data_IF_523307288756
#
_entry.id   IF_523307288756
#
_cell.length_a   1.000
_cell.length_b   1.000
_cell.length_c   1.000
_cell.angle_alpha   90.00
_cell.angle_beta   90.00
_cell.angle_gamma   90.00
#
_symmetry.space_group_name_H-M   'P 1'
#
loop_
_entity.id
_entity.type
_entity.pdbx_description
1 polymer ?
2 non-polymer ?
3 non-polymer ?
4 non-polymer ?
5 water ?
#
# COMPACT_ATOMS: atom_id res chain seq x y z
N UNK A 5 15.64 0.68 5.37
CA UNK A 5 14.97 1.01 6.63
C UNK A 5 13.88 2.05 6.39
N UNK A 6 14.19 3.05 5.58
CA UNK A 6 13.24 4.13 5.28
C UNK A 6 11.96 3.59 4.66
N UNK A 7 12.09 2.76 3.63
CA UNK A 7 10.91 2.21 2.99
C UNK A 7 10.07 1.45 4.02
N UNK A 8 10.73 0.65 4.85
CA UNK A 8 10.02 -0.13 5.86
C UNK A 8 9.28 0.79 6.84
N UNK A 9 9.97 1.81 7.33
CA UNK A 9 9.35 2.74 8.27
C UNK A 9 8.16 3.47 7.64
N UNK A 10 8.35 3.96 6.42
CA UNK A 10 7.28 4.67 5.72
C UNK A 10 6.06 3.78 5.51
N UNK A 11 6.29 2.55 5.07
CA UNK A 11 5.18 1.64 4.84
C UNK A 11 4.46 1.33 6.15
N UNK A 12 5.20 1.21 7.24
CA UNK A 12 4.57 0.92 8.52
C UNK A 12 3.68 2.08 8.96
N UNK A 13 4.18 3.30 8.79
CA UNK A 13 3.39 4.47 9.17
C UNK A 13 2.09 4.48 8.36
N UNK A 14 2.22 4.32 7.05
CA UNK A 14 1.05 4.32 6.18
C UNK A 14 0.08 3.19 6.54
N UNK A 15 0.63 2.05 6.95
CA UNK A 15 -0.21 0.93 7.34
C UNK A 15 -0.95 1.26 8.63
N UNK A 16 -0.24 1.87 9.59
CA UNK A 16 -0.85 2.24 10.87
C UNK A 16 -1.97 3.25 10.63
N UNK A 17 -1.75 4.19 9.71
CA UNK A 17 -2.76 5.17 9.39
C UNK A 17 -3.99 4.45 8.83
N UNK A 18 -3.76 3.55 7.87
CA UNK A 18 -4.83 2.80 7.25
C UNK A 18 -5.62 1.97 8.26
N UNK A 19 -4.92 1.31 9.17
CA UNK A 19 -5.59 0.47 10.18
C UNK A 19 -6.58 1.27 11.03
N UNK A 20 -6.14 2.42 11.55
CA UNK A 20 -7.03 3.23 12.39
C UNK A 20 -8.11 3.92 11.57
N UNK A 21 -7.78 4.28 10.33
CA UNK A 21 -8.75 4.93 9.47
C UNK A 21 -9.93 3.98 9.25
N UNK A 22 -9.61 2.75 8.85
CA UNK A 22 -10.63 1.74 8.58
C UNK A 22 -11.41 1.35 9.83
N UNK A 23 -10.74 1.34 10.98
CA UNK A 23 -11.37 1.00 12.24
C UNK A 23 -12.35 2.11 12.62
N UNK A 24 -12.04 3.32 12.18
CA UNK A 24 -12.88 4.48 12.47
C UNK A 24 -13.94 4.74 11.41
N UNK A 25 -14.05 3.82 10.45
CA UNK A 25 -15.04 3.96 9.40
C UNK A 25 -14.64 4.93 8.31
N UNK A 26 -13.33 5.11 8.13
CA UNK A 26 -12.84 6.02 7.10
C UNK A 26 -11.90 5.30 6.15
N UNK A 27 -11.54 5.97 5.06
CA UNK A 27 -10.63 5.41 4.07
C UNK A 27 -9.23 5.96 4.30
N UNK A 28 -8.22 5.11 4.11
CA UNK A 28 -6.84 5.54 4.29
C UNK A 28 -6.59 6.74 3.38
N UNK A 29 -7.28 6.76 2.24
CA UNK A 29 -7.14 7.84 1.28
C UNK A 29 -7.58 9.20 1.83
N UNK A 30 -8.38 9.18 2.89
CA UNK A 30 -8.89 10.41 3.49
C UNK A 30 -7.88 11.10 4.41
N UNK A 31 -6.78 10.41 4.73
CA UNK A 31 -5.77 10.96 5.62
C UNK A 31 -4.44 11.18 4.92
N UNK A 32 -4.06 12.45 4.77
CA UNK A 32 -2.79 12.80 4.13
C UNK A 32 -1.65 12.67 5.12
N UNK A 33 -0.53 12.13 4.65
CA UNK A 33 0.64 11.98 5.50
C UNK A 33 1.67 13.03 5.14
N UNK A 34 1.96 13.90 6.09
CA UNK A 34 2.97 14.94 5.90
C UNK A 34 4.23 14.47 6.61
N UNK A 35 5.26 14.13 5.84
CA UNK A 35 6.53 13.69 6.41
C UNK A 35 7.27 14.94 6.89
N UNK A 36 7.51 15.03 8.19
CA UNK A 36 8.19 16.20 8.74
C UNK A 36 9.70 15.97 8.63
N UNK A 37 10.32 16.79 7.79
CA UNK A 37 11.75 16.67 7.52
C UNK A 37 12.66 17.67 8.26
N UNK A 38 12.10 18.33 9.26
CA UNK A 38 12.88 19.28 10.06
C UNK A 38 14.08 18.53 10.64
N UNK A 39 15.24 19.17 10.59
CA UNK A 39 16.52 18.66 11.10
C UNK A 39 17.23 17.67 10.17
N UNK A 40 16.60 17.31 9.06
CA UNK A 40 17.21 16.37 8.13
C UNK A 40 17.63 17.04 6.84
N UNK A 41 18.87 16.78 6.41
CA UNK A 41 19.36 17.38 5.19
C UNK A 41 18.83 16.71 3.93
N UNK A 42 19.09 17.33 2.78
CA UNK A 42 18.62 16.83 1.50
C UNK A 42 19.02 15.38 1.26
N UNK A 43 20.22 15.02 1.70
CA UNK A 43 20.71 13.67 1.53
C UNK A 43 19.85 12.67 2.29
N UNK A 44 19.38 13.08 3.46
CA UNK A 44 18.55 12.19 4.28
C UNK A 44 17.11 12.17 3.77
N UNK A 45 16.72 13.24 3.11
CA UNK A 45 15.36 13.35 2.58
C UNK A 45 15.13 12.59 1.26
N UNK A 46 16.12 12.60 0.38
CA UNK A 46 15.98 11.93 -0.92
C UNK A 46 15.49 10.48 -0.81
N UNK A 47 16.01 9.71 0.16
CA UNK A 47 15.57 8.31 0.30
C UNK A 47 14.07 8.22 0.52
N UNK A 48 13.51 9.20 1.23
CA UNK A 48 12.08 9.20 1.50
C UNK A 48 11.34 9.53 0.19
N UNK A 49 11.88 10.46 -0.58
CA UNK A 49 11.26 10.82 -1.85
C UNK A 49 11.31 9.62 -2.80
N UNK A 50 12.44 8.92 -2.78
CA UNK A 50 12.62 7.75 -3.64
C UNK A 50 11.64 6.65 -3.25
N UNK A 51 11.26 6.62 -1.98
CA UNK A 51 10.31 5.63 -1.48
C UNK A 51 8.88 5.97 -1.88
N UNK A 52 8.72 7.11 -2.55
CA UNK A 52 7.41 7.54 -3.01
C UNK A 52 6.74 8.72 -2.34
N UNK A 53 7.31 9.21 -1.23
CA UNK A 53 6.72 10.34 -0.51
C UNK A 53 6.85 11.64 -1.29
N UNK A 54 5.78 12.44 -1.30
CA UNK A 54 5.79 13.71 -2.00
C UNK A 54 5.38 14.88 -1.11
N UNK A 55 4.70 14.58 -0.01
CA UNK A 55 4.25 15.60 0.92
C UNK A 55 5.17 15.70 2.12
N UNK A 56 5.77 16.88 2.31
CA UNK A 56 6.69 17.11 3.43
C UNK A 56 6.36 18.38 4.22
N UNK A 57 6.86 18.44 5.45
CA UNK A 57 6.64 19.60 6.29
C UNK A 57 7.93 20.10 6.90
N UNK A 58 8.07 21.41 6.99
CA UNK A 58 9.26 22.03 7.60
C UNK A 58 8.74 23.05 8.61
N UNK A 59 9.42 23.18 9.75
CA UNK A 59 8.97 24.12 10.75
C UNK A 59 9.50 25.53 10.57
N UNK A 60 10.64 25.65 9.89
CA UNK A 60 11.26 26.96 9.69
C UNK A 60 11.54 27.28 8.24
N UNK A 61 11.17 28.48 7.83
CA UNK A 61 11.39 28.93 6.47
C UNK A 61 12.85 28.88 6.07
N UNK A 62 13.72 29.40 6.95
CA UNK A 62 15.15 29.44 6.69
C UNK A 62 15.74 28.06 6.42
N UNK A 63 15.43 27.10 7.28
CA UNK A 63 15.94 25.74 7.09
C UNK A 63 15.46 25.19 5.75
N UNK A 64 14.20 25.43 5.44
CA UNK A 64 13.60 24.95 4.19
C UNK A 64 14.28 25.53 2.95
N UNK A 65 14.63 26.81 3.03
CA UNK A 65 15.29 27.48 1.91
C UNK A 65 16.63 26.88 1.58
N UNK A 66 17.32 26.36 2.59
CA UNK A 66 18.63 25.77 2.37
C UNK A 66 18.69 24.41 1.72
N UNK A 67 17.58 23.67 1.71
CA UNK A 67 17.59 22.33 1.14
C UNK A 67 16.50 21.98 0.13
N UNK A 68 15.33 22.61 0.23
CA UNK A 68 14.25 22.25 -0.69
C UNK A 68 14.33 22.71 -2.14
N UNK A 69 14.90 23.90 -2.39
CA UNK A 69 14.97 24.33 -3.80
C UNK A 69 15.59 23.26 -4.71
N UNK A 70 16.73 22.72 -4.31
CA UNK A 70 17.40 21.69 -5.10
C UNK A 70 16.53 20.44 -5.20
N UNK A 71 15.87 20.08 -4.10
CA UNK A 71 15.01 18.90 -4.06
C UNK A 71 13.80 19.04 -4.97
N UNK A 72 13.27 20.26 -5.05
CA UNK A 72 12.10 20.52 -5.88
C UNK A 72 12.40 20.53 -7.37
N UNK A 73 13.58 21.02 -7.75
CA UNK A 73 13.91 21.03 -9.16
C UNK A 73 14.21 19.61 -9.62
N UNK A 74 14.53 18.74 -8.66
CA UNK A 74 14.81 17.35 -8.98
C UNK A 74 13.54 16.53 -9.06
N UNK A 75 12.58 16.82 -8.19
CA UNK A 75 11.29 16.11 -8.16
C UNK A 75 10.17 17.15 -8.28
N UNK A 76 9.48 17.13 -9.41
CA UNK A 76 8.42 18.09 -9.74
C UNK A 76 7.14 18.16 -8.91
N UNK A 77 6.69 17.05 -8.34
CA UNK A 77 5.44 17.05 -7.58
C UNK A 77 5.50 17.12 -6.06
N UNK A 78 6.51 17.80 -5.52
CA UNK A 78 6.64 17.95 -4.08
C UNK A 78 5.58 18.91 -3.53
N UNK A 79 4.98 18.55 -2.40
CA UNK A 79 4.00 19.41 -1.75
C UNK A 79 4.62 19.74 -0.40
N UNK A 80 5.15 20.96 -0.28
CA UNK A 80 5.82 21.39 0.95
C UNK A 80 4.93 22.25 1.86
N UNK A 81 4.82 21.84 3.12
CA UNK A 81 4.00 22.53 4.11
C UNK A 81 4.84 23.27 5.16
N UNK A 82 4.45 24.49 5.49
CA UNK A 82 5.15 25.24 6.53
C UNK A 82 4.29 24.94 7.76
N UNK A 83 4.86 24.27 8.76
CA UNK A 83 4.12 23.91 9.95
C UNK A 83 4.63 24.55 11.23
N UNK A 84 5.45 25.58 11.09
CA UNK A 84 5.97 26.28 12.25
C UNK A 84 5.53 27.74 12.18
N UNK A 85 5.77 28.53 13.24
CA UNK A 85 5.36 29.94 13.23
C UNK A 85 6.09 30.73 12.15
N UNK A 86 5.40 31.71 11.57
CA UNK A 86 5.98 32.52 10.50
C UNK A 86 6.04 33.98 10.86
N UNK A 87 7.23 34.56 10.76
CA UNK A 87 7.43 35.97 11.05
C UNK A 87 7.04 36.74 9.80
N UNK A 88 6.42 37.89 9.99
CA UNK A 88 5.98 38.70 8.86
C UNK A 88 7.12 39.01 7.87
N UNK A 89 8.34 39.19 8.37
CA UNK A 89 9.46 39.50 7.49
C UNK A 89 10.00 38.31 6.69
N UNK A 90 9.35 37.16 6.83
CA UNK A 90 9.75 35.98 6.08
C UNK A 90 8.60 35.51 5.21
N UNK A 91 7.48 36.24 5.28
CA UNK A 91 6.30 35.90 4.49
C UNK A 91 6.63 35.79 3.01
N UNK A 92 7.36 36.77 2.49
CA UNK A 92 7.73 36.76 1.07
C UNK A 92 8.46 35.47 0.71
N UNK A 93 9.48 35.12 1.48
CA UNK A 93 10.23 33.90 1.22
C UNK A 93 9.36 32.65 1.32
N UNK A 94 8.46 32.64 2.30
CA UNK A 94 7.58 31.49 2.49
C UNK A 94 6.63 31.29 1.32
N UNK A 95 6.05 32.39 0.83
CA UNK A 95 5.12 32.32 -0.28
C UNK A 95 5.83 31.83 -1.54
N UNK A 96 7.11 32.15 -1.65
CA UNK A 96 7.88 31.76 -2.83
C UNK A 96 8.29 30.29 -2.83
N UNK A 97 8.33 29.68 -1.66
CA UNK A 97 8.78 28.29 -1.53
C UNK A 97 7.73 27.25 -1.18
N UNK A 98 6.80 27.60 -0.29
CA UNK A 98 5.79 26.65 0.16
C UNK A 98 4.52 26.54 -0.68
N UNK A 99 3.85 25.40 -0.56
CA UNK A 99 2.61 25.15 -1.28
C UNK A 99 1.44 25.26 -0.30
N UNK A 100 1.71 24.96 0.97
CA UNK A 100 0.70 25.02 2.01
C UNK A 100 1.28 25.68 3.27
N UNK A 101 0.59 26.66 3.82
CA UNK A 101 1.03 27.31 5.06
C UNK A 101 -0.05 27.02 6.10
N UNK A 102 0.28 26.15 7.05
CA UNK A 102 -0.66 25.72 8.07
C UNK A 102 -0.66 26.58 9.33
N UNK A 103 0.24 27.56 9.39
CA UNK A 103 0.38 28.39 10.58
C UNK A 103 -0.22 29.81 10.63
N UNK A 104 -1.42 30.02 10.12
CA UNK A 104 -2.02 31.33 10.23
C UNK A 104 -2.57 31.37 11.65
N UNK A 105 -1.82 32.00 12.55
CA UNK A 105 -2.16 32.07 13.96
C UNK A 105 -2.54 33.45 14.49
N UNK A 106 -2.57 34.45 13.61
CA UNK A 106 -2.89 35.81 14.02
C UNK A 106 -3.23 36.66 12.80
N UNK A 107 -3.94 37.76 13.02
CA UNK A 107 -4.34 38.66 11.94
C UNK A 107 -3.18 39.19 11.12
N UNK A 108 -2.13 39.63 11.79
CA UNK A 108 -0.96 40.18 11.10
C UNK A 108 -0.36 39.29 10.02
N UNK A 109 -0.23 37.99 10.30
CA UNK A 109 0.36 37.10 9.30
C UNK A 109 -0.61 36.74 8.17
N UNK A 110 -1.90 36.77 8.46
CA UNK A 110 -2.92 36.47 7.45
C UNK A 110 -2.85 37.60 6.42
N UNK A 111 -2.77 38.84 6.91
CA UNK A 111 -2.67 40.01 6.03
C UNK A 111 -1.38 39.96 5.22
N UNK A 112 -0.27 39.63 5.88
CA UNK A 112 1.01 39.53 5.20
C UNK A 112 0.98 38.47 4.11
N UNK A 113 0.43 37.30 4.43
CA UNK A 113 0.36 36.22 3.45
C UNK A 113 -0.54 36.64 2.30
N UNK A 114 -1.62 37.32 2.62
CA UNK A 114 -2.57 37.78 1.61
C UNK A 114 -1.91 38.74 0.62
N UNK A 115 -1.17 39.72 1.14
CA UNK A 115 -0.52 40.69 0.25
C UNK A 115 0.58 40.06 -0.60
N UNK A 116 1.37 39.18 0.01
CA UNK A 116 2.46 38.52 -0.73
C UNK A 116 1.94 37.61 -1.84
N UNK A 117 0.85 36.90 -1.58
CA UNK A 117 0.30 36.04 -2.61
C UNK A 117 -0.03 36.92 -3.81
N UNK A 118 -0.57 38.09 -3.51
CA UNK A 118 -0.93 39.06 -4.53
C UNK A 118 0.31 39.60 -5.24
N UNK A 119 1.30 40.04 -4.46
CA UNK A 119 2.53 40.57 -5.03
C UNK A 119 3.28 39.56 -5.90
N UNK A 120 3.14 38.28 -5.58
CA UNK A 120 3.84 37.23 -6.31
C UNK A 120 2.99 36.48 -7.33
N UNK A 121 1.70 36.84 -7.42
CA UNK A 121 0.82 36.17 -8.36
C UNK A 121 0.69 34.69 -8.03
N UNK A 122 0.59 34.38 -6.74
CA UNK A 122 0.47 33.01 -6.29
C UNK A 122 -0.78 32.80 -5.43
N UNK A 123 -1.26 31.55 -5.42
CA UNK A 123 -2.43 31.19 -4.62
C UNK A 123 -2.10 29.88 -3.92
N UNK A 124 -1.67 29.98 -2.67
CA UNK A 124 -1.33 28.81 -1.87
C UNK A 124 -2.55 28.27 -1.12
N UNK A 125 -2.33 27.24 -0.32
CA UNK A 125 -3.38 26.63 0.48
C UNK A 125 -3.05 27.00 1.92
N UNK A 126 -4.08 27.29 2.72
CA UNK A 126 -3.87 27.72 4.10
C UNK A 126 -4.74 27.06 5.18
N UNK A 127 -4.16 26.95 6.36
CA UNK A 127 -4.86 26.42 7.52
C UNK A 127 -4.76 27.48 8.59
N UNK A 128 -5.83 27.61 9.38
CA UNK A 128 -5.85 28.55 10.49
C UNK A 128 -5.53 27.74 11.74
N UNK A 129 -4.52 28.19 12.48
CA UNK A 129 -4.07 27.51 13.69
C UNK A 129 -4.87 27.99 14.90
N UNK A 130 -5.41 27.04 15.65
CA UNK A 130 -6.23 27.35 16.81
C UNK A 130 -5.58 26.93 18.13
N UNK A 131 -5.61 27.84 19.10
CA UNK A 131 -5.07 27.57 20.43
C UNK A 131 -6.26 26.96 21.19
N UNK A 132 -6.54 25.71 20.86
CA UNK A 132 -7.67 24.96 21.41
C UNK A 132 -7.81 24.95 22.94
N UNK A 133 -6.70 24.89 23.65
CA UNK A 133 -6.76 24.87 25.11
C UNK A 133 -6.56 26.24 25.74
N UNK A 134 -6.44 27.27 24.91
CA UNK A 134 -6.23 28.62 25.39
C UNK A 134 -5.03 28.80 26.33
N UNK A 135 -3.94 28.11 26.01
CA UNK A 135 -2.70 28.20 26.77
C UNK A 135 -2.07 29.57 26.50
N UNK A 136 -1.76 30.35 27.54
CA UNK A 136 -1.16 31.66 27.29
C UNK A 136 0.17 31.61 26.53
N UNK A 137 0.92 30.52 26.73
CA UNK A 137 2.21 30.33 26.09
C UNK A 137 2.17 29.81 24.65
N UNK A 138 0.98 29.48 24.15
CA UNK A 138 0.86 28.94 22.78
C UNK A 138 0.27 29.91 21.76
N UNK A 139 0.63 29.70 20.49
CA UNK A 139 0.14 30.54 19.40
C UNK A 139 -1.18 29.98 18.88
N UNK A 140 -1.94 30.81 18.18
CA UNK A 140 -3.21 30.36 17.63
C UNK A 140 -4.40 31.24 17.96
N UNK A 141 -5.42 31.15 17.12
CA UNK A 141 -6.64 31.93 17.31
C UNK A 141 -7.47 31.36 18.47
N UNK A 142 -8.20 32.23 19.16
CA UNK A 142 -9.05 31.81 20.27
C UNK A 142 -10.18 30.96 19.67
N UNK A 143 -10.45 29.77 20.23
CA UNK A 143 -11.53 28.93 19.68
C UNK A 143 -12.83 29.71 19.52
N UNK A 144 -13.09 30.59 20.48
CA UNK A 144 -14.30 31.41 20.49
C UNK A 144 -14.34 32.48 19.40
N UNK A 145 -13.20 32.72 18.75
CA UNK A 145 -13.12 33.73 17.69
C UNK A 145 -12.73 33.12 16.35
N UNK A 146 -12.60 31.80 16.31
CA UNK A 146 -12.20 31.10 15.09
C UNK A 146 -13.18 31.23 13.91
N UNK A 147 -14.45 30.98 14.14
CA UNK A 147 -15.43 31.10 13.07
C UNK A 147 -15.33 32.49 12.44
N UNK A 148 -15.34 33.52 13.28
CA UNK A 148 -15.25 34.90 12.81
C UNK A 148 -13.93 35.18 12.10
N UNK A 149 -12.84 34.59 12.59
CA UNK A 149 -11.54 34.81 11.97
C UNK A 149 -11.46 34.18 10.58
N UNK A 150 -12.03 33.00 10.40
CA UNK A 150 -12.01 32.35 9.09
C UNK A 150 -12.81 33.17 8.09
N UNK A 151 -13.92 33.75 8.54
CA UNK A 151 -14.75 34.58 7.68
C UNK A 151 -13.94 35.79 7.23
N UNK A 152 -13.16 36.35 8.16
CA UNK A 152 -12.31 37.50 7.89
C UNK A 152 -11.29 37.16 6.81
N UNK A 153 -10.63 36.01 6.97
CA UNK A 153 -9.64 35.59 5.99
C UNK A 153 -10.28 35.42 4.62
N UNK A 154 -11.34 34.62 4.58
CA UNK A 154 -12.04 34.31 3.34
C UNK A 154 -12.75 35.49 2.67
N UNK A 155 -13.46 36.30 3.45
CA UNK A 155 -14.19 37.42 2.88
C UNK A 155 -13.41 38.71 2.71
N UNK A 156 -12.80 39.19 3.79
CA UNK A 156 -12.06 40.44 3.76
C UNK A 156 -10.68 40.35 3.07
N UNK A 157 -9.91 39.32 3.39
CA UNK A 157 -8.59 39.16 2.78
C UNK A 157 -8.68 38.32 1.52
N UNK A 158 -9.86 37.76 1.26
CA UNK A 158 -10.05 36.92 0.08
C UNK A 158 -8.95 35.87 0.07
N UNK A 159 -8.62 35.38 1.26
CA UNK A 159 -7.59 34.37 1.44
C UNK A 159 -8.30 33.03 1.59
N UNK A 160 -8.09 32.10 0.64
CA UNK A 160 -8.78 30.82 0.79
C UNK A 160 -8.25 30.06 2.01
N UNK A 161 -9.17 29.49 2.80
CA UNK A 161 -8.80 28.72 3.96
C UNK A 161 -9.27 27.29 3.76
N UNK A 162 -8.31 26.36 3.80
CA UNK A 162 -8.57 24.95 3.59
C UNK A 162 -9.09 24.23 4.83
N UNK A 163 -8.56 24.56 6.00
CA UNK A 163 -9.00 23.89 7.20
C UNK A 163 -8.37 24.46 8.45
N UNK A 164 -8.54 23.77 9.56
CA UNK A 164 -7.98 24.21 10.84
C UNK A 164 -6.84 23.30 11.28
N UNK A 166 -4.04 22.34 14.76
CA UNK A 166 -3.71 22.54 16.15
C UNK A 166 -2.54 21.66 16.58
N UNK A 167 -1.92 22.06 17.67
CA UNK A 167 -0.79 21.36 18.28
C UNK A 167 -1.12 21.46 19.76
N UNK A 168 -1.77 20.43 20.31
CA UNK A 168 -2.18 20.40 21.72
C UNK A 168 -1.00 20.31 22.68
N UNK A 169 -1.20 20.74 23.94
CA UNK A 169 -0.14 20.69 24.93
C UNK A 169 0.29 19.22 25.07
N UNK A 170 1.59 18.99 25.07
CA UNK A 170 2.13 17.64 25.15
C UNK A 170 1.81 16.85 26.43
N UNK A 171 1.58 17.56 27.53
CA UNK A 171 1.31 16.87 28.79
C UNK A 171 -0.15 16.57 29.13
N UNK A 172 -1.01 16.47 28.13
CA UNK A 172 -2.41 16.16 28.39
C UNK A 172 -3.07 15.36 27.29
N UNK A 173 -4.25 14.83 27.56
CA UNK A 173 -4.96 14.03 26.58
C UNK A 173 -5.37 14.89 25.39
N UNK A 174 -5.00 14.46 24.17
CA UNK A 174 -5.29 15.18 22.92
C UNK A 174 -6.76 15.16 22.55
N UNK A 175 -7.44 14.10 22.96
CA UNK A 175 -8.85 13.93 22.66
C UNK A 175 -9.72 15.16 22.58
N UNK A 176 -9.96 15.85 23.70
CA UNK A 176 -10.79 17.06 23.72
C UNK A 176 -10.32 18.14 22.76
N UNK A 177 -9.00 18.24 22.60
CA UNK A 177 -8.45 19.23 21.69
C UNK A 177 -8.87 18.90 20.27
N UNK A 178 -8.63 17.67 19.85
CA UNK A 178 -9.00 17.25 18.50
C UNK A 178 -10.51 17.38 18.27
N UNK A 179 -11.29 16.99 19.27
CA UNK A 179 -12.75 17.06 19.17
C UNK A 179 -13.24 18.50 19.02
N UNK A 180 -12.61 19.42 19.74
CA UNK A 180 -13.01 20.82 19.64
C UNK A 180 -12.67 21.34 18.24
N UNK A 181 -11.47 21.01 17.75
CA UNK A 181 -11.07 21.48 16.43
C UNK A 181 -12.06 20.98 15.37
N UNK A 182 -12.44 19.71 15.45
CA UNK A 182 -13.38 19.12 14.50
C UNK A 182 -14.69 19.89 14.51
N UNK A 183 -15.17 20.17 15.72
CA UNK A 183 -16.40 20.92 15.92
C UNK A 183 -16.32 22.30 15.27
N UNK A 184 -15.24 23.03 15.56
CA UNK A 184 -15.04 24.35 14.99
C UNK A 184 -15.00 24.30 13.46
N UNK A 185 -14.29 23.33 12.92
CA UNK A 185 -14.18 23.19 11.46
C UNK A 185 -15.57 23.10 10.85
N UNK A 186 -16.43 22.28 11.45
CA UNK A 186 -17.79 22.14 10.96
C UNK A 186 -18.53 23.45 11.04
N UNK A 187 -18.28 24.23 12.07
CA UNK A 187 -18.94 25.52 12.24
C UNK A 187 -18.40 26.56 11.25
N UNK A 188 -17.21 26.32 10.72
CA UNK A 188 -16.58 27.22 9.76
C UNK A 188 -16.86 26.77 8.33
N UNK A 189 -17.49 25.60 8.19
CA UNK A 189 -17.77 25.07 6.87
C UNK A 189 -16.47 24.59 6.23
N UNK A 190 -15.55 24.12 7.07
CA UNK A 190 -14.26 23.62 6.61
C UNK A 190 -14.25 22.10 6.73
N UNK A 191 -13.66 21.41 5.76
CA UNK A 191 -13.64 19.96 5.79
C UNK A 191 -12.26 19.35 6.05
N UNK A 192 -11.26 20.20 6.21
CA UNK A 192 -9.91 19.69 6.45
C UNK A 192 -9.43 19.98 7.86
N UNK A 193 -8.75 18.99 8.44
CA UNK A 193 -8.21 19.11 9.80
C UNK A 193 -6.78 18.61 9.89
N UNK A 194 -5.87 19.50 10.25
CA UNK A 194 -4.48 19.13 10.41
C UNK A 194 -4.19 18.97 11.90
N UNK A 196 -2.64 15.79 14.87
CA UNK A 196 -2.03 14.49 15.00
C UNK A 196 -0.59 14.54 14.55
N UNK A 198 3.69 13.06 15.87
CA UNK A 198 4.44 11.86 16.27
C UNK A 198 3.76 10.90 17.25
N UNK A 199 3.33 11.40 18.40
CA UNK A 199 2.73 10.52 19.40
C UNK A 199 1.22 10.39 19.51
N UNK A 200 0.46 10.96 18.58
CA UNK A 200 -0.98 10.86 18.68
C UNK A 200 -1.72 10.91 17.35
N UNK A 201 -1.03 10.63 16.25
CA UNK A 201 -1.70 10.70 14.96
C UNK A 201 -2.78 9.65 14.79
N UNK A 202 -2.65 8.53 15.47
CA UNK A 202 -3.69 7.50 15.35
C UNK A 202 -4.97 8.00 16.03
N UNK A 203 -4.83 8.53 17.25
CA UNK A 203 -5.99 9.04 17.95
C UNK A 203 -6.58 10.20 17.14
N UNK A 204 -5.70 10.96 16.49
CA UNK A 204 -6.13 12.09 15.67
C UNK A 204 -7.05 11.61 14.54
N UNK A 205 -6.67 10.52 13.88
CA UNK A 205 -7.50 9.98 12.79
C UNK A 205 -8.89 9.62 13.32
N UNK A 206 -8.95 9.11 14.54
CA UNK A 206 -10.21 8.74 15.16
C UNK A 206 -11.12 9.94 15.34
N UNK A 207 -10.54 11.12 15.53
CA UNK A 207 -11.34 12.33 15.71
C UNK A 207 -11.59 13.11 14.41
N UNK A 208 -11.16 12.57 13.27
CA UNK A 208 -11.42 13.25 12.01
C UNK A 208 -10.26 13.88 11.26
N UNK A 209 -9.04 13.68 11.74
CA UNK A 209 -7.87 14.27 11.09
C UNK A 209 -7.77 13.90 9.61
N UNK A 210 -7.50 14.90 8.77
CA UNK A 210 -7.35 14.65 7.34
C UNK A 210 -5.89 14.82 6.91
N UNK A 211 -5.05 15.25 7.84
CA UNK A 211 -3.61 15.43 7.56
C UNK A 211 -2.82 15.27 8.86
N UNK A 212 -1.89 14.32 8.87
CA UNK A 212 -1.07 14.10 10.06
C UNK A 212 0.40 14.37 9.79
N UNK A 213 1.08 14.95 10.77
CA UNK A 213 2.49 15.30 10.65
C UNK A 213 3.37 14.30 11.39
N UNK A 214 4.07 13.46 10.62
CA UNK A 214 4.94 12.44 11.23
C UNK A 214 6.40 12.63 10.83
N UNK A 215 7.28 12.67 11.84
CA UNK A 215 8.69 12.85 11.57
C UNK A 215 9.59 11.65 11.92
N UNK A 216 9.87 11.49 13.21
CA UNK A 216 10.74 10.42 13.68
C UNK A 216 10.34 9.01 13.24
N UNK A 217 9.05 8.74 13.19
CA UNK A 217 8.60 7.40 12.79
C UNK A 217 9.02 7.04 11.37
N UNK A 218 9.22 8.06 10.53
CA UNK A 218 9.64 7.82 9.16
C UNK A 218 11.17 7.86 9.03
N UNK A 219 11.76 8.97 9.47
CA UNK A 219 13.22 9.16 9.38
C UNK A 219 14.05 8.45 10.44
N UNK A 220 13.44 8.24 11.60
CA UNK A 220 14.15 7.65 12.72
C UNK A 220 14.64 8.88 13.46
N UNK A 221 15.29 8.71 14.60
CA UNK A 221 15.81 9.83 15.36
C UNK A 221 17.05 10.31 14.61
N UNK A 222 17.61 11.43 15.03
CA UNK A 222 18.81 11.98 14.40
C UNK A 222 19.91 10.90 14.40
N UNK A 223 20.14 10.30 15.55
CA UNK A 223 21.16 9.26 15.70
C UNK A 223 20.91 8.07 14.79
N UNK A 224 19.69 7.57 14.80
CA UNK A 224 19.34 6.42 13.97
C UNK A 224 19.53 6.68 12.49
N UNK A 225 18.94 7.77 12.00
CA UNK A 225 19.05 8.09 10.59
C UNK A 225 20.49 8.15 10.14
N UNK A 226 21.34 8.82 10.91
CA UNK A 226 22.73 8.90 10.52
C UNK A 226 23.37 7.52 10.56
N UNK A 227 22.93 6.69 11.50
CA UNK A 227 23.47 5.34 11.57
C UNK A 227 23.09 4.62 10.28
N UNK A 228 21.84 4.80 9.85
CA UNK A 228 21.36 4.18 8.61
C UNK A 228 22.20 4.59 7.41
N UNK A 229 22.44 5.89 7.27
CA UNK A 229 23.20 6.40 6.13
C UNK A 229 24.72 6.25 6.25
N UNK A 230 25.15 5.10 6.78
CA UNK A 230 26.56 4.81 6.93
C UNK A 230 27.00 4.03 5.69
N UNK A 231 26.31 2.92 5.43
CA UNK A 231 26.62 2.10 4.25
C UNK A 231 26.15 2.83 3.00
N UNK B 5 -4.77 -2.04 -24.66
CA UNK B 5 -4.66 -1.65 -23.23
C UNK B 5 -4.19 -2.87 -22.43
N UNK B 6 -4.79 -4.02 -22.70
CA UNK B 6 -4.41 -5.23 -21.96
C UNK B 6 -2.94 -5.60 -22.12
N UNK B 7 -2.37 -5.46 -23.32
CA UNK B 7 -0.96 -5.77 -23.51
C UNK B 7 -0.14 -4.81 -22.66
N UNK B 8 -0.54 -3.55 -22.64
CA UNK B 8 0.17 -2.55 -21.85
C UNK B 8 0.08 -2.91 -20.37
N UNK B 9 -1.09 -3.36 -19.95
CA UNK B 9 -1.30 -3.74 -18.55
C UNK B 9 -0.38 -4.90 -18.18
N UNK B 10 -0.33 -5.92 -19.04
CA UNK B 10 0.51 -7.09 -18.80
C UNK B 10 1.97 -6.65 -18.68
N UNK B 11 2.38 -5.75 -19.56
CA UNK B 11 3.75 -5.25 -19.55
C UNK B 11 4.08 -4.56 -18.23
N UNK B 12 3.11 -3.80 -17.71
CA UNK B 12 3.30 -3.09 -16.45
C UNK B 12 3.49 -4.08 -15.30
N UNK B 13 2.69 -5.13 -15.30
CA UNK B 13 2.79 -6.14 -14.26
C UNK B 13 4.16 -6.80 -14.34
N UNK B 14 4.57 -7.19 -15.54
CA UNK B 14 5.86 -7.81 -15.71
C UNK B 14 6.99 -6.92 -15.18
N UNK B 15 6.91 -5.63 -15.46
CA UNK B 15 7.94 -4.68 -15.02
C UNK B 15 7.99 -4.49 -13.50
N UNK B 16 6.82 -4.33 -12.90
CA UNK B 16 6.76 -4.15 -11.46
C UNK B 16 7.40 -5.35 -10.76
N UNK B 17 7.16 -6.53 -11.31
CA UNK B 17 7.73 -7.76 -10.76
C UNK B 17 9.26 -7.67 -10.83
N UNK B 18 9.76 -7.29 -12.00
CA UNK B 18 11.20 -7.18 -12.23
C UNK B 18 11.82 -6.17 -11.27
N UNK B 19 11.21 -5.01 -11.17
CA UNK B 19 11.71 -3.95 -10.29
C UNK B 19 11.79 -4.38 -8.83
N UNK B 20 10.73 -5.00 -8.32
CA UNK B 20 10.74 -5.41 -6.93
C UNK B 20 11.66 -6.61 -6.69
N UNK B 21 11.83 -7.46 -7.69
CA UNK B 21 12.70 -8.62 -7.55
C UNK B 21 14.12 -8.12 -7.36
N UNK B 22 14.56 -7.25 -8.27
CA UNK B 22 15.90 -6.69 -8.22
C UNK B 22 16.11 -5.90 -6.93
N UNK B 23 15.10 -5.12 -6.53
CA UNK B 23 15.18 -4.33 -5.31
C UNK B 23 15.34 -5.25 -4.09
N UNK B 24 14.90 -6.50 -4.23
CA UNK B 24 14.98 -7.47 -3.16
C UNK B 24 16.23 -8.33 -3.31
N UNK B 25 17.03 -8.05 -4.33
CA UNK B 25 18.24 -8.80 -4.56
C UNK B 25 18.05 -10.08 -5.34
N UNK B 26 16.91 -10.19 -6.03
CA UNK B 26 16.60 -11.36 -6.84
C UNK B 26 16.46 -10.89 -8.28
N UNK B 27 16.15 -11.80 -9.19
CA UNK B 27 15.99 -11.40 -10.59
C UNK B 27 14.58 -11.73 -11.09
N UNK B 28 14.13 -11.00 -12.09
CA UNK B 28 12.80 -11.21 -12.66
C UNK B 28 12.53 -12.68 -12.98
N UNK B 29 13.54 -13.37 -13.48
CA UNK B 29 13.41 -14.78 -13.86
C UNK B 29 13.09 -15.72 -12.70
N UNK B 30 13.30 -15.27 -11.47
CA UNK B 30 13.01 -16.12 -10.32
C UNK B 30 11.54 -16.10 -9.97
N UNK B 31 10.79 -15.20 -10.61
CA UNK B 31 9.36 -15.06 -10.33
C UNK B 31 8.48 -15.33 -11.54
N UNK B 32 7.66 -16.37 -11.44
CA UNK B 32 6.76 -16.73 -12.52
C UNK B 32 5.42 -16.03 -12.37
N UNK B 33 4.96 -15.40 -13.44
CA UNK B 33 3.68 -14.72 -13.38
C UNK B 33 2.59 -15.68 -13.87
N UNK B 34 1.62 -15.94 -13.00
CA UNK B 34 0.50 -16.81 -13.34
C UNK B 34 -0.67 -15.87 -13.63
N UNK B 35 -1.02 -15.72 -14.91
CA UNK B 35 -2.13 -14.85 -15.29
C UNK B 35 -3.44 -15.57 -14.97
N UNK B 36 -4.20 -15.03 -14.02
CA UNK B 36 -5.46 -15.65 -13.60
C UNK B 36 -6.61 -15.18 -14.48
N UNK B 37 -7.11 -16.10 -15.30
CA UNK B 37 -8.16 -15.80 -16.26
C UNK B 37 -9.61 -16.18 -15.93
N UNK B 38 -9.90 -16.52 -14.68
CA UNK B 38 -11.28 -16.88 -14.36
C UNK B 38 -12.28 -15.80 -14.78
N UNK B 39 -13.38 -16.26 -15.38
CA UNK B 39 -14.50 -15.45 -15.91
C UNK B 39 -14.26 -14.89 -17.31
N UNK B 40 -13.02 -14.94 -17.78
CA UNK B 40 -12.69 -14.42 -19.11
C UNK B 40 -12.68 -15.49 -20.20
N UNK B 41 -13.36 -15.23 -21.31
CA UNK B 41 -13.42 -16.19 -22.41
C UNK B 41 -12.19 -16.17 -23.29
N UNK B 42 -12.14 -17.11 -24.23
CA UNK B 42 -11.01 -17.22 -25.14
C UNK B 42 -10.68 -15.91 -25.85
N UNK B 43 -11.71 -15.18 -26.27
CA UNK B 43 -11.49 -13.92 -26.97
C UNK B 43 -10.70 -12.94 -26.13
N UNK B 44 -11.00 -12.90 -24.84
CA UNK B 44 -10.32 -11.98 -23.93
C UNK B 44 -8.94 -12.51 -23.56
N UNK B 45 -8.74 -13.81 -23.65
CA UNK B 45 -7.47 -14.43 -23.31
C UNK B 45 -6.44 -14.44 -24.44
N UNK B 46 -6.89 -14.74 -25.66
CA UNK B 46 -5.96 -14.81 -26.79
C UNK B 46 -4.97 -13.65 -26.89
N UNK B 47 -5.45 -12.40 -26.76
CA UNK B 47 -4.53 -11.27 -26.86
C UNK B 47 -3.39 -11.32 -25.84
N UNK B 48 -3.63 -11.94 -24.69
CA UNK B 48 -2.60 -12.06 -23.67
C UNK B 48 -1.62 -13.15 -24.12
N UNK B 49 -2.16 -14.21 -24.71
CA UNK B 49 -1.30 -15.27 -25.21
C UNK B 49 -0.46 -14.69 -26.35
N UNK B 50 -1.09 -13.86 -27.17
CA UNK B 50 -0.38 -13.23 -28.28
C UNK B 50 0.77 -12.38 -27.78
N UNK B 51 0.61 -11.83 -26.58
CA UNK B 51 1.66 -11.00 -25.99
C UNK B 51 2.77 -11.84 -25.38
N UNK B 52 2.71 -13.16 -25.58
CA UNK B 52 3.74 -14.02 -25.06
C UNK B 52 3.47 -14.75 -23.75
N UNK B 53 2.32 -14.49 -23.14
CA UNK B 53 1.99 -15.15 -21.87
C UNK B 53 1.63 -16.61 -22.13
N UNK B 54 2.13 -17.50 -21.28
CA UNK B 54 1.88 -18.94 -21.42
C UNK B 54 1.41 -19.59 -20.12
N UNK B 55 1.67 -18.95 -19.00
CA UNK B 55 1.26 -19.49 -17.70
C UNK B 55 -0.06 -18.83 -17.28
N UNK B 56 -1.08 -19.64 -17.09
CA UNK B 56 -2.40 -19.15 -16.70
C UNK B 56 -2.97 -19.92 -15.51
N UNK B 57 -3.91 -19.29 -14.81
CA UNK B 57 -4.52 -19.93 -13.66
C UNK B 57 -6.03 -19.85 -13.70
N UNK B 58 -6.69 -20.92 -13.27
CA UNK B 58 -8.15 -21.00 -13.22
C UNK B 58 -8.48 -21.59 -11.85
N UNK B 59 -9.57 -21.15 -11.23
CA UNK B 59 -9.89 -21.69 -9.92
C UNK B 59 -11.02 -22.71 -9.94
N UNK B 60 -11.59 -22.97 -11.12
CA UNK B 60 -12.68 -23.95 -11.24
C UNK B 60 -12.44 -24.93 -12.38
N UNK B 61 -12.40 -26.23 -12.06
CA UNK B 61 -12.18 -27.23 -13.08
C UNK B 61 -13.22 -27.11 -14.20
N UNK B 62 -14.49 -26.97 -13.83
CA UNK B 62 -15.56 -26.85 -14.80
C UNK B 62 -15.34 -25.72 -15.80
N UNK B 63 -14.97 -24.55 -15.30
CA UNK B 63 -14.73 -23.40 -16.17
C UNK B 63 -13.55 -23.66 -17.10
N UNK B 64 -12.45 -24.14 -16.54
CA UNK B 64 -11.27 -24.44 -17.33
C UNK B 64 -11.55 -25.49 -18.42
N UNK B 65 -12.33 -26.52 -18.07
CA UNK B 65 -12.65 -27.59 -19.02
C UNK B 65 -13.33 -27.11 -20.27
N UNK B 66 -14.19 -26.10 -20.11
CA UNK B 66 -14.96 -25.58 -21.22
C UNK B 66 -14.28 -24.55 -22.10
N UNK B 67 -13.08 -24.09 -21.74
CA UNK B 67 -12.43 -23.09 -22.56
C UNK B 67 -10.96 -23.35 -22.89
N UNK B 68 -10.24 -24.05 -22.02
CA UNK B 68 -8.83 -24.27 -22.29
C UNK B 68 -8.43 -25.31 -23.32
N UNK B 69 -9.22 -26.38 -23.50
CA UNK B 69 -8.81 -27.37 -24.49
C UNK B 69 -8.64 -26.75 -25.89
N UNK B 70 -9.54 -25.84 -26.26
CA UNK B 70 -9.50 -25.18 -27.56
C UNK B 70 -8.28 -24.25 -27.66
N UNK B 71 -8.03 -23.50 -26.59
CA UNK B 71 -6.89 -22.59 -26.55
C UNK B 71 -5.56 -23.33 -26.66
N UNK B 72 -5.46 -24.49 -26.02
CA UNK B 72 -4.24 -25.28 -26.05
C UNK B 72 -4.02 -25.92 -27.43
N UNK B 73 -5.10 -26.16 -28.16
CA UNK B 73 -4.99 -26.75 -29.49
C UNK B 73 -4.31 -25.75 -30.41
N UNK B 74 -4.54 -24.47 -30.13
CA UNK B 74 -3.97 -23.39 -30.92
C UNK B 74 -2.57 -23.02 -30.44
N UNK B 75 -2.36 -23.03 -29.13
CA UNK B 75 -1.06 -22.70 -28.54
C UNK B 75 -0.64 -23.86 -27.65
N UNK B 76 0.28 -24.68 -28.15
CA UNK B 76 0.74 -25.88 -27.45
C UNK B 76 1.61 -25.79 -26.20
N UNK B 77 2.20 -24.63 -25.93
CA UNK B 77 3.07 -24.51 -24.75
C UNK B 77 2.45 -23.79 -23.55
N UNK B 78 1.14 -23.87 -23.41
CA UNK B 78 0.46 -23.24 -22.28
C UNK B 78 0.66 -24.10 -21.03
N UNK B 79 0.86 -23.45 -19.89
CA UNK B 79 1.05 -24.11 -18.60
C UNK B 79 -0.14 -23.71 -17.73
N UNK B 80 -1.10 -24.61 -17.56
CA UNK B 80 -2.31 -24.28 -16.82
C UNK B 80 -2.29 -24.73 -15.36
N UNK B 81 -2.55 -23.79 -14.46
CA UNK B 81 -2.58 -24.05 -13.02
C UNK B 81 -4.02 -24.05 -12.49
N UNK B 82 -4.32 -24.99 -11.60
CA UNK B 82 -5.62 -25.01 -10.94
C UNK B 82 -5.31 -24.34 -9.61
N UNK B 83 -6.02 -23.26 -9.30
CA UNK B 83 -5.72 -22.55 -8.07
C UNK B 83 -6.88 -22.44 -7.08
N UNK B 84 -7.95 -23.17 -7.35
CA UNK B 84 -9.10 -23.14 -6.45
C UNK B 84 -9.32 -24.52 -5.87
N UNK B 85 -10.23 -24.69 -4.90
CA UNK B 85 -10.51 -25.98 -4.28
C UNK B 85 -10.96 -27.04 -5.26
N UNK B 86 -10.50 -28.25 -5.03
CA UNK B 86 -10.83 -29.36 -5.92
C UNK B 86 -11.66 -30.42 -5.22
N UNK B 87 -12.76 -30.80 -5.86
CA UNK B 87 -13.65 -31.82 -5.33
C UNK B 87 -13.14 -33.17 -5.83
N UNK B 88 -13.27 -34.21 -5.01
CA UNK B 88 -12.81 -35.54 -5.39
C UNK B 88 -13.39 -36.02 -6.71
N UNK B 89 -14.66 -35.71 -6.96
CA UNK B 89 -15.29 -36.16 -8.21
C UNK B 89 -14.80 -35.39 -9.44
N UNK B 90 -13.95 -34.39 -9.22
CA UNK B 90 -13.41 -33.61 -10.33
C UNK B 90 -11.91 -33.85 -10.47
N UNK B 91 -11.37 -34.75 -9.64
CA UNK B 91 -9.95 -35.05 -9.66
C UNK B 91 -9.45 -35.66 -10.97
N UNK B 92 -10.23 -36.57 -11.55
CA UNK B 92 -9.84 -37.20 -12.81
C UNK B 92 -9.70 -36.14 -13.91
N UNK B 93 -10.71 -35.28 -14.02
CA UNK B 93 -10.68 -34.23 -15.03
C UNK B 93 -9.53 -33.25 -14.76
N UNK B 94 -9.32 -32.91 -13.50
CA UNK B 94 -8.23 -32.00 -13.14
C UNK B 94 -6.88 -32.55 -13.61
N UNK B 95 -6.63 -33.82 -13.35
CA UNK B 95 -5.37 -34.45 -13.75
C UNK B 95 -5.20 -34.49 -15.26
N UNK B 96 -6.30 -34.68 -15.98
CA UNK B 96 -6.25 -34.77 -17.43
C UNK B 96 -6.01 -33.44 -18.13
N UNK B 97 -6.46 -32.35 -17.51
CA UNK B 97 -6.36 -31.02 -18.10
C UNK B 97 -5.25 -30.10 -17.59
N UNK B 98 -5.08 -30.04 -16.28
CA UNK B 98 -4.08 -29.14 -15.69
C UNK B 98 -2.65 -29.65 -15.68
N UNK B 99 -1.71 -28.69 -15.66
CA UNK B 99 -0.28 -28.98 -15.63
C UNK B 99 0.23 -28.87 -14.20
N UNK B 100 -0.41 -27.98 -13.44
CA UNK B 100 -0.05 -27.75 -12.05
C UNK B 100 -1.31 -27.63 -11.21
N UNK B 101 -1.33 -28.28 -10.05
CA UNK B 101 -2.47 -28.17 -9.15
C UNK B 101 -1.90 -27.61 -7.86
N UNK B 102 -2.29 -26.40 -7.53
CA UNK B 102 -1.77 -25.73 -6.34
C UNK B 102 -2.64 -25.84 -5.11
N UNK B 103 -3.76 -26.54 -5.21
CA UNK B 103 -4.68 -26.60 -4.08
C UNK B 103 -4.78 -27.88 -3.26
N UNK B 104 -3.67 -28.58 -3.03
CA UNK B 104 -3.74 -29.77 -2.20
C UNK B 104 -3.94 -29.22 -0.79
N UNK B 105 -5.18 -29.25 -0.33
CA UNK B 105 -5.52 -28.71 0.99
C UNK B 105 -5.96 -29.73 2.03
N UNK B 106 -6.01 -31.01 1.64
CA UNK B 106 -6.45 -32.06 2.58
C UNK B 106 -6.01 -33.44 2.12
N UNK B 107 -6.00 -34.40 3.04
CA UNK B 107 -5.59 -35.75 2.71
C UNK B 107 -6.40 -36.40 1.59
N UNK B 108 -7.71 -36.23 1.66
CA UNK B 108 -8.60 -36.84 0.67
C UNK B 108 -8.25 -36.45 -0.77
N UNK B 109 -8.06 -35.16 -1.03
CA UNK B 109 -7.74 -34.75 -2.39
C UNK B 109 -6.32 -35.16 -2.79
N UNK B 110 -5.40 -35.22 -1.84
CA UNK B 110 -4.04 -35.65 -2.17
C UNK B 110 -4.11 -37.09 -2.66
N UNK B 111 -4.84 -37.94 -1.95
CA UNK B 111 -4.98 -39.34 -2.34
C UNK B 111 -5.65 -39.46 -3.70
N UNK B 112 -6.71 -38.67 -3.91
CA UNK B 112 -7.42 -38.69 -5.19
C UNK B 112 -6.48 -38.32 -6.33
N UNK B 113 -5.73 -37.24 -6.16
CA UNK B 113 -4.80 -36.83 -7.21
C UNK B 113 -3.72 -37.87 -7.45
N UNK B 114 -3.21 -38.47 -6.37
CA UNK B 114 -2.18 -39.50 -6.51
C UNK B 114 -2.73 -40.68 -7.32
N UNK B 115 -3.93 -41.13 -6.97
CA UNK B 115 -4.55 -42.26 -7.65
C UNK B 115 -4.81 -41.99 -9.14
N UNK B 116 -5.30 -40.78 -9.44
CA UNK B 116 -5.57 -40.42 -10.83
C UNK B 116 -4.31 -40.24 -11.66
N UNK B 117 -3.23 -39.77 -11.04
CA UNK B 117 -1.99 -39.63 -11.79
C UNK B 117 -1.54 -41.04 -12.19
N UNK B 118 -1.70 -41.98 -11.27
CA UNK B 118 -1.33 -43.36 -11.54
C UNK B 118 -2.24 -43.98 -12.60
N UNK B 119 -3.53 -43.72 -12.48
CA UNK B 119 -4.52 -44.25 -13.42
C UNK B 119 -4.32 -43.72 -14.84
N UNK B 120 -4.02 -42.43 -14.98
CA UNK B 120 -3.84 -41.83 -16.29
C UNK B 120 -2.40 -41.80 -16.81
N UNK B 121 -1.46 -42.29 -16.02
CA UNK B 121 -0.07 -42.26 -16.47
C UNK B 121 0.37 -40.84 -16.73
N UNK B 122 -0.10 -39.93 -15.88
CA UNK B 122 0.21 -38.51 -15.98
C UNK B 122 1.10 -38.09 -14.80
N UNK B 123 1.97 -37.12 -15.01
CA UNK B 123 2.83 -36.62 -13.94
C UNK B 123 2.73 -35.11 -13.91
N UNK B 124 2.08 -34.59 -12.87
CA UNK B 124 1.91 -33.15 -12.75
C UNK B 124 2.77 -32.58 -11.64
N UNK B 125 2.74 -31.26 -11.50
CA UNK B 125 3.47 -30.56 -10.46
C UNK B 125 2.41 -30.12 -9.45
N UNK B 126 2.75 -30.12 -8.17
CA UNK B 126 1.80 -29.77 -7.12
C UNK B 126 2.33 -28.81 -6.07
N UNK B 127 1.40 -28.16 -5.38
CA UNK B 127 1.70 -27.25 -4.27
C UNK B 127 0.76 -27.64 -3.15
N UNK B 128 1.23 -27.55 -1.92
CA UNK B 128 0.38 -27.83 -0.79
C UNK B 128 -0.14 -26.47 -0.33
N UNK B 129 -1.44 -26.38 -0.07
CA UNK B 129 -2.04 -25.14 0.36
C UNK B 129 -2.07 -25.08 1.88
N UNK B 130 -1.58 -23.97 2.42
CA UNK B 130 -1.53 -23.79 3.86
C UNK B 130 -2.48 -22.71 4.37
N UNK B 131 -3.24 -23.03 5.39
CA UNK B 131 -4.17 -22.07 6.01
C UNK B 131 -3.35 -21.33 7.06
N UNK B 132 -2.59 -20.32 6.63
CA UNK B 132 -1.73 -19.56 7.54
C UNK B 132 -2.46 -18.81 8.65
N UNK B 133 -3.72 -18.47 8.40
CA UNK B 133 -4.48 -17.74 9.41
C UNK B 133 -5.28 -18.59 10.38
N UNK B 134 -5.47 -19.88 10.06
CA UNK B 134 -6.26 -20.75 10.93
C UNK B 134 -7.68 -20.22 11.11
N UNK B 137 -12.62 -22.40 9.01
CA UNK B 137 -13.17 -21.40 8.11
C UNK B 137 -12.62 -21.51 6.69
N UNK B 138 -11.30 -21.45 6.55
CA UNK B 138 -10.65 -21.51 5.24
C UNK B 138 -9.96 -22.84 4.92
N UNK B 139 -9.82 -23.13 3.63
CA UNK B 139 -9.18 -24.35 3.18
C UNK B 139 -7.67 -24.26 3.39
N UNK B 140 -7.02 -25.42 3.48
CA UNK B 140 -5.58 -25.42 3.67
C UNK B 140 -5.15 -26.25 4.87
N UNK B 141 -3.93 -26.77 4.82
CA UNK B 141 -3.40 -27.58 5.91
C UNK B 141 -2.96 -26.66 7.05
N UNK B 142 -3.08 -27.12 8.29
CA UNK B 142 -2.66 -26.31 9.43
C UNK B 142 -1.12 -26.18 9.38
N UNK B 143 -0.60 -24.98 9.63
CA UNK B 143 0.85 -24.74 9.61
C UNK B 143 1.63 -25.77 10.42
N UNK B 144 1.14 -26.06 11.62
CA UNK B 144 1.79 -27.02 12.50
C UNK B 144 1.83 -28.43 11.92
N UNK B 145 1.05 -28.68 10.88
CA UNK B 145 1.00 -30.01 10.26
C UNK B 145 1.55 -30.05 8.84
N UNK B 146 1.98 -28.90 8.33
CA UNK B 146 2.48 -28.80 6.96
C UNK B 146 3.75 -29.61 6.62
N UNK B 147 4.75 -29.58 7.50
CA UNK B 147 5.96 -30.34 7.22
C UNK B 147 5.63 -31.83 7.05
N UNK B 148 4.88 -32.37 8.00
CA UNK B 148 4.52 -33.78 7.95
C UNK B 148 3.62 -34.09 6.74
N UNK B 149 2.68 -33.19 6.46
CA UNK B 149 1.78 -33.42 5.33
C UNK B 149 2.54 -33.49 4.01
N UNK B 150 3.47 -32.56 3.80
CA UNK B 150 4.28 -32.54 2.59
C UNK B 150 5.04 -33.86 2.46
N UNK B 151 5.62 -34.32 3.57
CA UNK B 151 6.36 -35.58 3.59
C UNK B 151 5.45 -36.74 3.18
N UNK B 152 4.23 -36.72 3.70
CA UNK B 152 3.23 -37.74 3.38
C UNK B 152 2.95 -37.72 1.86
N UNK B 153 2.68 -36.53 1.33
CA UNK B 153 2.39 -36.37 -0.10
C UNK B 153 3.51 -36.83 -1.02
N UNK B 154 4.73 -36.42 -0.69
CA UNK B 154 5.89 -36.77 -1.50
C UNK B 154 6.38 -38.21 -1.39
N UNK B 155 6.49 -38.71 -0.16
CA UNK B 155 6.99 -40.07 0.04
C UNK B 155 5.99 -41.19 -0.05
N UNK B 156 4.84 -41.05 0.58
CA UNK B 156 3.84 -42.10 0.53
C UNK B 156 3.01 -42.06 -0.74
N UNK B 157 2.51 -40.88 -1.08
CA UNK B 157 1.66 -40.73 -2.27
C UNK B 157 2.42 -40.44 -3.56
N UNK B 158 3.73 -40.23 -3.46
CA UNK B 158 4.56 -39.97 -4.63
C UNK B 158 4.13 -38.74 -5.44
N UNK B 159 3.59 -37.73 -4.77
CA UNK B 159 3.18 -36.52 -5.44
C UNK B 159 4.34 -35.53 -5.54
N UNK B 160 4.64 -35.04 -6.75
CA UNK B 160 5.74 -34.08 -6.93
C UNK B 160 5.36 -32.69 -6.39
N UNK B 161 5.33 -32.56 -5.06
CA UNK B 161 5.00 -31.27 -4.46
C UNK B 161 6.28 -30.43 -4.51
N UNK B 162 6.24 -29.32 -5.23
CA UNK B 162 7.42 -28.48 -5.37
C UNK B 162 7.43 -27.22 -4.49
N UNK B 163 6.29 -26.91 -3.88
CA UNK B 163 6.22 -25.72 -3.05
C UNK B 163 4.94 -25.60 -2.25
N UNK B 164 4.77 -24.46 -1.59
CA UNK B 164 3.59 -24.19 -0.79
C UNK B 164 2.86 -22.98 -1.37
N UNK B 166 -0.54 -20.07 -0.50
CA UNK B 166 -1.46 -19.59 0.51
C UNK B 166 -2.26 -18.40 0.01
N UNK B 167 -3.40 -18.19 0.66
CA UNK B 167 -4.30 -17.09 0.37
C UNK B 167 -4.52 -16.42 1.73
N UNK B 168 -3.74 -15.37 2.03
CA UNK B 168 -3.89 -14.69 3.33
C UNK B 168 -5.30 -14.15 3.56
N UNK B 169 -5.68 -13.99 4.83
CA UNK B 169 -7.01 -13.49 5.20
C UNK B 169 -7.24 -12.11 4.59
N UNK B 170 -8.46 -11.87 4.11
CA UNK B 170 -8.83 -10.59 3.50
C UNK B 170 -8.40 -9.37 4.32
N UNK B 172 -6.29 -8.03 6.55
CA UNK B 172 -5.06 -8.28 7.28
C UNK B 172 -3.80 -8.01 6.48
N UNK B 173 -2.72 -7.67 7.18
CA UNK B 173 -1.44 -7.40 6.56
C UNK B 173 -0.95 -8.78 6.08
N UNK B 174 -0.73 -8.94 4.76
CA UNK B 174 -0.27 -10.24 4.25
C UNK B 174 1.15 -10.63 4.65
N UNK B 175 1.97 -9.62 4.96
CA UNK B 175 3.36 -9.83 5.34
C UNK B 175 3.66 -11.02 6.22
N UNK B 176 3.10 -11.08 7.43
CA UNK B 176 3.34 -12.19 8.36
C UNK B 176 3.01 -13.55 7.73
N UNK B 177 1.95 -13.59 6.93
CA UNK B 177 1.52 -14.82 6.28
C UNK B 177 2.52 -15.30 5.25
N UNK B 178 3.07 -14.38 4.47
CA UNK B 178 4.06 -14.74 3.46
C UNK B 178 5.31 -15.25 4.16
N UNK B 179 5.67 -14.61 5.27
CA UNK B 179 6.85 -15.00 6.03
C UNK B 179 6.66 -16.41 6.60
N UNK B 180 5.48 -16.68 7.13
CA UNK B 180 5.22 -18.01 7.68
C UNK B 180 5.35 -19.05 6.57
N UNK B 181 4.72 -18.80 5.44
CA UNK B 181 4.78 -19.74 4.33
C UNK B 181 6.22 -20.04 3.93
N UNK B 182 7.04 -19.00 3.84
CA UNK B 182 8.43 -19.15 3.45
C UNK B 182 9.21 -19.99 4.48
N UNK B 183 8.90 -19.79 5.75
CA UNK B 183 9.55 -20.53 6.82
C UNK B 183 9.17 -22.00 6.72
N UNK B 184 7.90 -22.27 6.46
CA UNK B 184 7.42 -23.65 6.36
C UNK B 184 8.05 -24.37 5.18
N UNK B 185 8.15 -23.70 4.04
CA UNK B 185 8.73 -24.28 2.85
C UNK B 185 10.17 -24.67 3.12
N UNK B 186 10.90 -23.80 3.82
CA UNK B 186 12.28 -24.09 4.16
C UNK B 186 12.38 -25.35 4.99
N UNK B 187 11.48 -25.50 5.95
CA UNK B 187 11.47 -26.66 6.82
C UNK B 187 11.11 -27.94 6.06
N UNK B 188 10.36 -27.79 4.97
CA UNK B 188 9.95 -28.93 4.14
C UNK B 188 11.01 -29.24 3.10
N UNK B 189 11.97 -28.33 2.93
CA UNK B 189 13.01 -28.52 1.94
C UNK B 189 12.48 -28.19 0.55
N UNK B 190 11.48 -27.32 0.49
CA UNK B 190 10.88 -26.90 -0.77
C UNK B 190 11.44 -25.53 -1.17
N UNK B 191 11.53 -25.31 -2.47
CA UNK B 191 12.07 -24.07 -3.02
C UNK B 191 11.03 -23.14 -3.66
N UNK B 192 9.81 -23.62 -3.80
CA UNK B 192 8.77 -22.81 -4.44
C UNK B 192 7.68 -22.29 -3.51
N UNK B 193 7.30 -21.04 -3.75
CA UNK B 193 6.27 -20.37 -2.98
C UNK B 193 5.29 -19.65 -3.91
N UNK B 194 4.04 -20.05 -3.86
CA UNK B 194 3.00 -19.41 -4.67
C UNK B 194 2.17 -18.51 -3.75
N UNK B 196 0.74 -14.08 -3.35
CA UNK B 196 0.67 -12.74 -3.91
C UNK B 196 -0.30 -12.67 -5.06
N UNK B 198 -3.08 -9.63 -7.34
CA UNK B 198 -3.06 -8.25 -7.85
C UNK B 198 -2.76 -7.17 -6.82
N UNK B 199 -3.33 -7.30 -5.63
CA UNK B 199 -3.13 -6.28 -4.61
C UNK B 199 -1.88 -6.30 -3.77
N UNK B 200 -1.15 -7.42 -3.75
CA UNK B 200 0.05 -7.50 -2.93
C UNK B 200 1.20 -8.31 -3.50
N UNK B 201 1.21 -8.55 -4.80
CA UNK B 201 2.27 -9.37 -5.38
C UNK B 201 3.67 -8.79 -5.22
N UNK B 202 3.79 -7.46 -5.18
CA UNK B 202 5.11 -6.87 -5.03
C UNK B 202 5.65 -7.22 -3.64
N UNK B 203 4.81 -7.10 -2.62
CA UNK B 203 5.23 -7.43 -1.27
C UNK B 203 5.53 -8.95 -1.21
N UNK B 204 4.76 -9.72 -1.97
CA UNK B 204 4.95 -11.16 -2.01
C UNK B 204 6.36 -11.48 -2.51
N UNK B 205 6.81 -10.78 -3.55
CA UNK B 205 8.14 -11.02 -4.08
C UNK B 205 9.19 -10.67 -3.03
N UNK B 206 8.97 -9.59 -2.27
CA UNK B 206 9.91 -9.19 -1.24
C UNK B 206 10.08 -10.28 -0.19
N UNK B 207 9.04 -11.11 -0.03
CA UNK B 207 9.09 -12.19 0.95
C UNK B 207 9.52 -13.54 0.39
N UNK B 208 9.88 -13.57 -0.90
CA UNK B 208 10.37 -14.80 -1.48
C UNK B 208 9.47 -15.56 -2.45
N UNK B 209 8.36 -14.97 -2.86
CA UNK B 209 7.47 -15.66 -3.79
C UNK B 209 8.19 -16.03 -5.09
N UNK B 210 7.92 -17.24 -5.60
CA UNK B 210 8.53 -17.68 -6.84
C UNK B 210 7.48 -17.71 -7.94
N UNK B 211 6.24 -17.39 -7.57
CA UNK B 211 5.14 -17.33 -8.52
C UNK B 211 4.01 -16.49 -7.90
N UNK B 212 3.52 -15.50 -8.66
CA UNK B 212 2.44 -14.67 -8.17
C UNK B 212 1.21 -14.94 -9.04
N UNK B 213 0.04 -14.82 -8.47
CA UNK B 213 -1.19 -15.09 -9.20
C UNK B 213 -1.95 -13.80 -9.39
N UNK B 214 -1.76 -13.18 -10.56
CA UNK B 214 -2.37 -11.90 -10.87
C UNK B 214 -3.50 -11.98 -11.90
N UNK B 215 -4.67 -11.48 -11.50
CA UNK B 215 -5.82 -11.50 -12.39
C UNK B 215 -6.31 -10.12 -12.82
N UNK B 216 -7.03 -9.44 -11.94
CA UNK B 216 -7.58 -8.12 -12.26
C UNK B 216 -6.57 -7.12 -12.82
N UNK B 217 -5.36 -7.11 -12.29
CA UNK B 217 -4.32 -6.20 -12.74
C UNK B 217 -4.02 -6.38 -14.23
N UNK B 218 -4.27 -7.59 -14.74
CA UNK B 218 -4.03 -7.85 -16.16
C UNK B 218 -5.33 -7.79 -16.98
N UNK B 219 -6.29 -8.65 -16.63
CA UNK B 219 -7.56 -8.75 -17.36
C UNK B 219 -8.62 -7.69 -17.07
N UNK B 220 -8.50 -7.02 -15.93
CA UNK B 220 -9.50 -6.02 -15.59
C UNK B 220 -10.48 -6.53 -14.56
N UNK B 221 -11.50 -5.73 -14.28
CA UNK B 221 -12.53 -6.06 -13.29
C UNK B 221 -13.42 -7.26 -13.63
N UNK B 222 -13.48 -8.23 -12.72
CA UNK B 222 -14.32 -9.41 -12.94
C UNK B 222 -15.80 -9.06 -12.83
N UNK B 223 -16.15 -8.17 -11.91
CA UNK B 223 -17.55 -7.79 -11.74
C UNK B 223 -18.05 -7.09 -13.01
N UNK B 224 -17.20 -6.26 -13.59
CA UNK B 224 -17.57 -5.56 -14.82
C UNK B 224 -17.74 -6.60 -15.92
N UNK B 225 -16.76 -7.49 -16.04
CA UNK B 225 -16.80 -8.54 -17.05
C UNK B 225 -18.04 -9.41 -16.92
N UNK B 226 -18.42 -9.76 -15.69
CA UNK B 226 -19.60 -10.58 -15.45
C UNK B 226 -20.89 -9.84 -15.79
N UNK B 227 -20.85 -8.52 -15.67
CA UNK B 227 -22.00 -7.69 -15.98
C UNK B 227 -22.24 -7.64 -17.49
N UNK B 228 -21.19 -7.27 -18.21
CA UNK B 228 -21.26 -7.15 -19.66
C UNK B 228 -21.05 -8.49 -20.36
#
# INVERSE_FOLDING_TARGET
>A
XVVXEIEARLEDVRQRIADVAEKSGRKAADVALVAVSKTFDAEAIQPVIDAGQRVFGENRVQEAQGKWPALKEKTSDIELHLIGPLQSNKAADAVALFDVVESIDREKIARALSEECARQGRSLRFYVQVNTGLEPQKAGIDPRETVAFVAFCRDELKLPVEGLXCIPPAEENPGPHFALLAKLAGQCGLEKLSXGXSGDFETAVEFGATSVRVGSAIFGSRAENLYFQSHHHHHHWSHPQFEK
>B
XVVXEIEARLEDVRQRIADVAEKSGRKAADVALVAVSKTFDAEAIQPVIDAGQRVFGENRVQEAQGKWPALKEKTSDIELHLIGPLQSNKAADAVALFDVVESIDREKIARALSEECARQGRSLRFYVQVNTGLEPQKAGIDPRETVAFVAFCRDELKLPVEGLXCIPPAEENPGPHFALLAKLAGQCGLEKLSXGXSGDFETAVEFGATSVRVGSAIFGSRAENLYFQSHHHHHHWSHPQFEK
#
